data_IF_638872480649
#
_entry.id   IF_638872480649
#
_cell.length_a   1.000
_cell.length_b   1.000
_cell.length_c   1.000
_cell.angle_alpha   90.00
_cell.angle_beta   90.00
_cell.angle_gamma   90.00
#
_symmetry.space_group_name_H-M   'P 1'
#
loop_
_entity.id
_entity.type
_entity.pdbx_description
1 polymer ?
#
# COMPACT_ATOMS: atom_id res chain seq x y z
N UNK A 1 4.61 -8.41 -24.16
CA UNK A 1 4.65 -8.89 -25.56
C UNK A 1 3.47 -9.04 -26.22
N UNK A 2 3.64 -8.64 -27.69
CA UNK A 2 3.00 -7.92 -28.44
C UNK A 2 1.40 -8.98 -28.89
N UNK A 3 2.13 -10.60 -27.98
CA UNK A 3 1.51 -11.24 -28.68
C UNK A 3 0.58 -11.95 -27.30
N UNK A 4 0.18 -11.16 -26.28
CA UNK A 4 0.37 -11.68 -24.91
C UNK A 4 -1.13 -12.03 -24.91
N UNK A 5 -1.42 -13.30 -24.61
CA UNK A 5 -2.88 -13.60 -24.69
C UNK A 5 -3.22 -13.95 -22.86
N UNK A 6 -4.61 -14.10 -22.35
CA UNK A 6 -4.76 -15.21 -20.92
C UNK A 6 -6.25 -14.64 -21.13
N UNK A 7 -7.48 -15.78 -20.83
CA UNK A 7 -8.45 -15.41 -20.73
C UNK A 7 -8.82 -14.88 -19.36
N UNK A 8 -9.78 -14.46 -19.70
CA UNK A 8 -10.16 -13.19 -18.77
C UNK A 8 -9.29 -11.95 -18.35
N UNK A 9 -8.06 -11.80 -19.03
CA UNK A 9 -7.26 -10.93 -19.42
C UNK A 9 -7.24 -10.14 -20.45
N UNK A 10 -7.29 -8.42 -19.83
CA UNK A 10 -6.99 -7.23 -21.03
C UNK A 10 -5.65 -6.55 -20.50
N UNK A 11 -5.00 -6.95 -21.97
CA UNK A 11 -3.42 -6.92 -22.12
C UNK A 11 -3.41 -5.02 -22.39
N UNK A 12 -3.05 -4.36 -21.76
CA UNK A 12 -2.76 -2.68 -22.38
C UNK A 12 -1.05 -2.75 -22.93
N UNK A 13 -0.49 -2.60 -24.05
CA UNK A 13 0.55 -2.31 -24.22
C UNK A 13 1.27 -0.98 -24.05
N UNK A 14 2.40 -0.24 -24.37
CA UNK A 14 2.89 0.95 -24.04
C UNK A 14 2.03 1.75 -25.02
N UNK A 15 1.45 1.30 -26.39
CA UNK A 15 1.30 2.18 -27.27
C UNK A 15 -0.74 2.56 -26.85
N UNK A 16 -1.20 1.27 -26.23
CA UNK A 16 -1.91 1.37 -26.17
C UNK A 16 -2.64 1.96 -24.96
N UNK A 17 -1.68 2.23 -23.92
CA UNK A 17 -1.51 3.01 -23.05
C UNK A 17 -1.55 4.66 -23.11
N UNK A 18 -1.03 5.27 -23.84
CA UNK A 18 -0.86 6.39 -24.78
C UNK A 18 -2.03 7.01 -25.50
N UNK A 19 -2.65 5.92 -26.51
CA UNK A 19 -3.90 6.42 -26.53
C UNK A 19 -5.56 6.04 -25.85
N UNK A 20 -5.10 6.14 -24.42
CA UNK A 20 -6.01 6.32 -23.81
C UNK A 20 -6.58 7.95 -23.65
N UNK A 21 -7.79 7.97 -22.61
CA UNK A 21 -8.39 9.57 -22.84
C UNK A 21 -7.22 9.89 -21.92
N UNK A 22 -6.84 9.43 -20.58
CA UNK A 22 -6.25 9.47 -19.24
C UNK A 22 -4.84 11.17 -19.50
N UNK A 23 -5.30 11.91 -18.94
CA UNK A 23 -3.79 12.79 -18.74
C UNK A 23 -2.98 12.21 -17.98
N UNK A 24 -2.92 11.16 -16.99
CA UNK A 24 -1.72 11.01 -16.30
C UNK A 24 -1.36 9.49 -17.29
N UNK A 25 -2.09 9.00 -18.29
CA UNK A 25 -1.38 7.98 -18.97
C UNK A 25 0.23 8.15 -19.91
N UNK A 26 -0.38 10.06 -20.44
CA UNK A 26 -0.05 10.65 -21.47
C UNK A 26 1.11 11.40 -20.44
N UNK A 27 1.55 11.48 -19.40
CA UNK A 27 2.59 12.03 -18.71
C UNK A 27 3.75 11.15 -18.06
N UNK A 28 2.80 10.14 -17.35
CA UNK A 28 3.70 9.16 -16.67
C UNK A 28 4.94 8.32 -17.12
N UNK A 29 5.88 8.36 -16.62
CA UNK A 29 7.37 7.95 -17.22
C UNK A 29 6.68 6.16 -17.62
N UNK A 30 7.93 5.84 -18.61
CA UNK A 30 7.66 4.73 -18.91
C UNK A 30 8.37 3.59 -18.36
N UNK A 31 8.84 2.56 -18.13
CA UNK A 31 9.60 1.68 -17.68
C UNK A 31 9.17 2.05 -16.14
N UNK A 32 8.53 2.59 -15.54
CA UNK A 32 8.29 2.72 -14.23
C UNK A 32 6.86 2.29 -13.58
N UNK A 33 7.45 1.63 -12.16
CA UNK A 33 6.35 1.03 -11.48
C UNK A 33 5.06 1.71 -11.23
N UNK A 34 4.71 3.13 -11.13
CA UNK A 34 3.60 3.55 -11.05
C UNK A 34 2.73 3.86 -12.52
N UNK A 35 3.62 3.28 -13.44
CA UNK A 35 2.14 2.81 -14.45
C UNK A 35 0.94 1.82 -14.21
N UNK A 36 1.03 1.48 -13.02
CA UNK A 36 0.38 0.72 -12.60
C UNK A 36 -1.26 1.56 -12.13
N UNK A 37 -0.88 2.85 -11.83
CA UNK A 37 -1.99 3.73 -12.05
C UNK A 37 -3.13 3.28 -13.11
N UNK A 38 -2.70 3.46 -14.66
CA UNK A 38 -3.12 2.96 -15.17
C UNK A 38 -4.22 2.34 -15.57
N UNK A 39 -3.53 1.18 -15.12
CA UNK A 39 -5.11 -0.34 -14.87
C UNK A 39 -5.87 0.36 -13.92
N UNK A 40 -5.32 0.89 -12.75
CA UNK A 40 -6.49 1.52 -11.77
C UNK A 40 -7.71 2.09 -12.32
N UNK A 41 -6.84 3.57 -13.12
CA UNK A 41 -8.29 4.48 -13.79
C UNK A 41 -9.05 3.31 -14.50
N UNK A 42 -8.31 2.47 -15.74
CA UNK A 42 -9.19 1.53 -16.36
C UNK A 42 -10.32 1.29 -15.72
N UNK A 43 -10.19 0.50 -14.50
CA UNK A 43 -10.78 -0.78 -13.95
C UNK A 43 -12.17 0.86 -13.18
N UNK A 44 -11.38 1.63 -12.64
CA UNK A 44 -12.31 2.47 -12.62
C UNK A 44 -13.48 2.95 -12.99
N UNK A 45 -12.80 3.10 -14.72
CA UNK A 45 -14.05 4.14 -15.31
C UNK A 45 -15.01 2.73 -16.66
N UNK A 46 -14.18 1.73 -16.16
CA UNK A 46 -15.04 0.43 -16.26
C UNK A 46 -15.95 -0.04 -15.44
N UNK A 47 -16.90 0.61 -14.06
CA UNK A 47 -17.58 0.71 -13.35
C UNK A 47 -17.27 -0.29 -11.88
N UNK A 48 -15.41 -0.75 -11.57
CA UNK A 48 -15.33 -1.45 -10.77
C UNK A 48 -15.90 -0.48 -9.96
N UNK A 49 -16.22 -1.59 -8.78
CA UNK A 49 -16.52 -1.33 -7.28
C UNK A 49 -15.30 -1.56 -5.84
N UNK A 50 -14.72 -2.52 -6.54
CA UNK A 50 -13.20 -3.26 -5.85
C UNK A 50 -12.56 -2.96 -6.69
N UNK A 51 -11.37 -2.85 -6.40
CA UNK A 51 -9.84 -3.50 -7.26
C UNK A 51 -8.61 -4.03 -6.37
N UNK A 52 -8.42 -5.53 -6.61
CA UNK A 52 -7.78 -6.00 -5.55
C UNK A 52 -6.24 -6.03 -6.69
N UNK A 53 -5.21 -5.43 -6.16
CA UNK A 53 -3.84 -5.09 -6.51
C UNK A 53 -3.19 -6.85 -5.65
N UNK A 54 -2.64 -7.31 -7.56
CA UNK A 54 -1.76 -8.27 -7.24
C UNK A 54 -0.17 -8.33 -7.76
N UNK A 55 1.03 -8.74 -7.31
CA UNK A 55 2.23 -8.76 -7.96
C UNK A 55 2.25 -10.54 -9.19
N UNK A 56 3.54 -10.58 -9.91
CA UNK A 56 3.16 -11.93 -10.49
C UNK A 56 3.63 -12.80 -10.26
N UNK A 57 4.68 -12.62 -8.77
CA UNK A 57 5.07 -13.98 -8.12
C UNK A 57 4.41 -13.75 -6.76
N UNK A 58 3.43 -13.76 -6.80
CA UNK A 58 1.94 -13.98 -5.97
C UNK A 58 0.90 -15.18 -6.23
N UNK A 59 0.99 -15.98 -5.54
CA UNK A 59 0.67 -17.69 -6.08
C UNK A 59 -0.83 -17.23 -5.34
N UNK A 60 -2.24 -17.49 -5.81
CA UNK A 60 -3.57 -17.53 -4.81
C UNK A 60 -3.76 -18.26 -4.37
N UNK A 61 -3.79 -18.38 -2.89
CA UNK A 61 -4.50 -19.53 -1.99
C UNK A 61 -5.80 -19.38 -2.45
N UNK A 62 -6.49 -20.37 -1.98
CA UNK A 62 -8.24 -20.64 -1.96
C UNK A 62 -8.95 -19.33 -1.40
N UNK A 63 -8.23 -18.96 -0.45
CA UNK A 63 -8.94 -18.16 0.73
C UNK A 63 -9.01 -16.55 -0.07
N UNK A 64 -7.84 -16.03 -1.27
CA UNK A 64 -7.45 -15.53 -1.88
C UNK A 64 -9.05 -15.08 -2.98
N UNK A 65 -10.05 -15.79 -3.23
CA UNK A 65 -10.77 -15.89 -3.88
C UNK A 65 -12.19 -15.69 -2.92
N UNK A 66 -12.10 -15.59 -1.66
CA UNK A 66 -13.29 -15.19 -0.93
C UNK A 66 -13.89 -13.95 -1.52
N UNK A 67 -15.26 -13.60 -1.24
CA UNK A 67 -16.04 -12.38 -1.32
C UNK A 67 -15.30 -11.38 -0.19
N UNK A 68 -15.01 -10.29 -0.62
CA UNK A 68 -14.46 -9.11 0.08
C UNK A 68 -16.06 -8.32 0.45
N UNK A 69 -16.12 -8.01 1.67
CA UNK A 69 -16.59 -6.95 2.66
C UNK A 69 -16.01 -6.12 3.59
N UNK A 70 -16.32 -4.49 3.01
CA UNK A 70 -16.02 -3.50 2.92
C UNK A 70 -15.72 -3.56 4.60
N UNK A 71 -17.27 -3.77 5.34
CA UNK A 71 -17.47 -3.91 7.01
C UNK A 71 -16.43 -5.24 7.62
N UNK A 72 -16.04 -5.08 8.59
CA UNK A 72 -14.69 -6.22 8.75
C UNK A 72 -15.41 -6.19 10.56
N UNK A 73 -15.54 -7.39 10.87
CA UNK A 73 -15.30 -8.15 12.32
C UNK A 73 -13.38 -7.98 12.79
N UNK A 74 -13.20 -7.21 13.09
CA UNK A 74 -11.61 -7.00 13.64
C UNK A 74 -11.82 -6.44 14.74
N UNK A 75 -9.60 -6.52 15.34
CA UNK A 75 -9.66 -5.98 16.68
C UNK A 75 -9.20 -4.56 16.21
N UNK A 76 -9.63 -3.64 17.00
CA UNK A 76 -9.70 -2.30 17.07
C UNK A 76 -8.73 -1.53 17.50
N UNK A 77 -6.97 -1.36 16.40
CA UNK A 77 -5.85 -0.63 17.35
C UNK A 77 -5.78 0.86 16.58
N UNK A 78 -5.99 1.71 17.71
CA UNK A 78 -5.72 2.91 17.36
C UNK A 78 -4.87 3.60 18.36
N UNK A 79 -4.42 4.49 18.13
CA UNK A 79 -3.44 5.23 19.14
C UNK A 79 -1.54 4.76 19.11
N UNK A 80 -1.59 3.79 18.56
CA UNK A 80 -0.25 3.14 18.98
C UNK A 80 1.00 3.91 18.66
N UNK A 81 0.82 4.12 17.72
CA UNK A 81 1.89 5.37 17.37
C UNK A 81 2.71 4.33 15.70
N UNK A 82 4.23 3.96 15.82
CA UNK A 82 4.08 2.89 14.80
C UNK A 82 3.46 1.16 15.76
N UNK A 83 3.31 0.71 14.63
CA UNK A 83 2.71 -0.81 15.52
C UNK A 83 3.62 -1.70 13.83
N UNK A 84 4.10 -2.57 14.37
CA UNK A 84 4.16 -3.83 13.56
C UNK A 84 3.33 -4.93 13.98
N UNK A 85 2.82 -4.68 12.75
CA UNK A 85 1.28 -5.36 12.45
C UNK A 85 1.34 -6.77 12.39
N UNK A 86 2.80 -7.45 11.81
CA UNK A 86 3.47 -8.61 11.10
C UNK A 86 3.41 -9.59 12.87
N UNK A 87 3.97 -8.93 13.97
CA UNK A 87 4.19 -9.34 14.93
C UNK A 87 2.78 -10.15 15.60
N UNK A 88 1.51 -9.82 15.36
CA UNK A 88 0.77 -10.25 15.53
C UNK A 88 -0.15 -11.40 14.88
N UNK A 89 0.72 -11.89 13.53
CA UNK A 89 0.82 -12.83 12.62
C UNK A 89 1.58 -13.99 12.90
N UNK A 90 2.75 -13.54 13.68
CA UNK A 90 3.52 -14.78 13.70
C UNK A 90 4.45 -14.78 15.04
N UNK A 91 4.56 -15.94 15.23
CA UNK A 91 5.87 -16.16 16.34
C UNK A 91 6.99 -15.59 16.17
N UNK A 92 7.41 -15.92 15.14
CA UNK A 92 9.39 -15.27 14.97
C UNK A 92 8.71 -14.06 14.12
N UNK A 93 10.26 -12.96 14.63
CA UNK A 93 10.69 -11.76 14.71
C UNK A 93 10.73 -11.37 13.36
N UNK A 94 9.72 -10.60 12.58
CA UNK A 94 9.66 -10.40 11.69
C UNK A 94 8.39 -9.27 11.33
N UNK A 95 8.65 -8.34 10.37
CA UNK A 95 8.09 -6.91 10.51
C UNK A 95 8.11 -6.56 8.51
N UNK A 96 6.84 -5.72 8.31
CA UNK A 96 6.88 -5.09 6.93
C UNK A 96 7.96 -4.49 6.33
N UNK A 97 8.13 -4.25 5.05
CA UNK A 97 9.12 -3.58 4.38
C UNK A 97 8.53 -1.93 4.90
N UNK A 98 9.53 -1.43 5.48
CA UNK A 98 8.91 0.23 4.80
C UNK A 98 8.91 0.35 6.65
N UNK A 99 8.93 -0.28 7.74
CA UNK A 99 8.56 -0.16 8.61
C UNK A 99 9.85 0.61 9.69
N UNK A 100 9.95 1.44 10.35
CA UNK A 100 10.94 2.16 10.43
C UNK A 100 12.00 0.97 11.41
N UNK A 101 13.29 1.39 11.09
CA UNK A 101 14.34 0.15 11.85
C UNK A 101 14.62 0.66 13.26
N UNK A 102 14.12 1.88 13.13
CA UNK A 102 14.63 2.96 14.56
C UNK A 102 13.03 2.32 16.03
N UNK A 103 12.10 1.73 15.25
CA UNK A 103 10.80 1.35 15.92
C UNK A 103 11.17 -0.46 16.42
N UNK A 104 11.97 -0.96 15.82
CA UNK A 104 11.66 -2.62 15.86
C UNK A 104 11.85 -3.36 16.89
N UNK A 105 12.66 -2.65 18.15
CA UNK A 105 12.63 -3.26 19.38
C UNK A 105 11.39 -2.50 20.12
N UNK A 106 10.31 -1.97 19.57
CA UNK A 106 8.99 -1.25 20.48
C UNK A 106 8.26 -2.97 20.68
N UNK A 107 7.84 -2.94 21.96
CA UNK A 107 7.11 -4.04 22.38
C UNK A 107 5.62 -3.99 21.64
N UNK A 108 5.29 -4.72 21.65
CA UNK A 108 3.64 -4.81 20.86
C UNK A 108 2.99 -5.28 21.65
N UNK A 109 2.08 -4.57 22.31
CA UNK A 109 1.00 -5.23 22.78
C UNK A 109 0.08 -6.50 22.60
N UNK A 110 -0.04 -7.74 23.40
CA UNK A 110 -1.24 -8.96 22.66
C UNK A 110 -2.50 -8.28 22.41
N UNK A 111 -3.08 -9.20 21.34
CA UNK A 111 -4.14 -8.75 20.71
C UNK A 111 -5.57 -8.67 22.04
N UNK A 112 -5.08 -9.28 22.73
CA UNK A 112 -6.08 -9.51 23.94
C UNK A 112 -6.92 -8.29 24.61
N UNK A 113 -5.84 -7.41 24.57
CA UNK A 113 -5.64 -6.38 24.86
C UNK A 113 -6.62 -5.03 24.38
N UNK A 114 -7.22 -5.72 23.22
CA UNK A 114 -7.52 -4.84 22.06
C UNK A 114 -9.15 -5.61 22.10
N UNK A 115 -10.36 -3.95 21.89
CA UNK A 115 -11.63 -4.27 21.30
C UNK A 115 -11.70 -5.13 19.91
N UNK A 116 -12.55 -6.38 19.91
CA UNK A 116 -13.23 -6.44 18.71
C UNK A 116 -14.51 -5.60 18.42
N UNK A 117 -14.53 -5.25 17.32
CA UNK A 117 -15.54 -3.74 16.46
C UNK A 117 -16.11 -4.51 15.38
N UNK A 118 -17.28 -3.55 14.57
CA UNK A 118 -16.91 -3.59 13.03
C UNK A 118 -16.81 -2.09 12.80
N UNK A 119 -15.64 -2.69 11.74
CA UNK A 119 -15.35 -1.83 11.48
C UNK A 119 -14.86 -0.74 9.80
N UNK A 120 -15.47 -0.38 9.73
CA UNK A 120 -15.47 0.27 8.03
C UNK A 120 -13.63 0.18 7.51
N UNK A 121 -13.30 -0.60 6.29
CA UNK A 121 -12.11 -1.00 6.05
C UNK A 121 -11.93 -1.06 4.74
N UNK A 122 -12.06 0.18 3.80
CA UNK A 122 -12.11 0.49 2.60
C UNK A 122 -10.89 -0.12 1.87
N UNK A 123 -9.87 -0.04 2.65
CA UNK A 123 -8.57 -0.78 2.08
C UNK A 123 -8.27 -1.68 2.81
N UNK A 124 -7.46 -2.88 2.68
CA UNK A 124 -7.89 -4.40 2.88
C UNK A 124 -6.02 -5.40 2.51
N UNK A 125 -5.14 -5.44 3.16
CA UNK A 125 -3.74 -6.27 2.81
C UNK A 125 -4.13 -7.61 3.53
N UNK A 126 -4.02 -8.67 2.13
CA UNK A 126 -3.66 -9.73 2.55
C UNK A 126 -2.37 -10.00 3.16
N UNK A 127 -2.07 -11.15 3.86
CA UNK A 127 -0.61 -11.26 3.90
C UNK A 127 -0.49 -12.35 2.95
N UNK A 128 1.22 -12.50 2.94
CA UNK A 128 1.61 -13.30 1.71
C UNK A 128 3.01 -14.26 2.84
N UNK A 129 2.59 -15.63 2.35
CA UNK A 129 3.74 -16.47 3.09
C UNK A 129 4.96 -16.63 2.19
N UNK A 130 5.32 -17.50 2.97
CA UNK A 130 7.23 -17.70 2.11
C UNK A 130 8.02 -16.93 2.03
N UNK A 131 7.69 -15.89 1.51
CA UNK A 131 8.78 -14.73 0.59
C UNK A 131 7.49 -13.63 1.31
N UNK A 132 6.87 -13.18 2.34
CA UNK A 132 6.41 -12.04 2.83
C UNK A 132 6.81 -10.59 2.39
N UNK A 133 6.31 -9.46 2.33
CA UNK A 133 6.63 -8.13 1.45
C UNK A 133 7.59 -7.89 2.94
N UNK A 134 8.68 -8.14 2.95
CA UNK A 134 9.91 -7.23 4.08
C UNK A 134 10.68 -6.70 3.58
N UNK A 135 11.93 -5.89 4.03
CA UNK A 135 12.84 -5.38 3.52
C UNK A 135 14.04 -5.76 3.23
N UNK A 136 14.92 -5.18 2.66
CA UNK A 136 16.73 -5.81 2.50
C UNK A 136 17.26 -6.55 3.44
N UNK A 137 17.26 -5.45 4.33
CA UNK A 137 17.83 -5.61 5.76
C UNK A 137 17.01 -6.80 6.40
N UNK A 138 15.86 -7.53 6.86
CA UNK A 138 15.37 -8.54 7.01
C UNK A 138 16.29 -9.79 6.11
N UNK A 139 16.33 -10.03 4.76
CA UNK A 139 16.57 -10.33 3.66
C UNK A 139 18.17 -10.93 4.09
N UNK A 140 19.08 -9.55 4.22
CA UNK A 140 20.44 -10.06 4.52
C UNK A 140 20.75 -10.70 5.57
N UNK A 141 19.92 -10.32 6.77
CA UNK A 141 20.19 -10.81 8.00
C UNK A 141 19.41 -12.15 8.58
N UNK A 142 18.69 -12.25 8.09
CA UNK A 142 17.29 -13.20 8.48
C UNK A 142 17.09 -14.37 7.92
N UNK A 143 16.72 -15.71 8.21
CA UNK A 143 16.63 -16.56 7.51
C UNK A 143 14.73 -16.59 6.67
N UNK A 144 14.77 -17.32 5.36
CA UNK A 144 13.90 -17.07 4.94
C UNK A 144 13.30 -18.65 4.35
N UNK A 145 12.21 -19.25 4.14
CA UNK A 145 11.16 -18.91 3.65
C UNK A 145 10.42 -18.72 5.61
N UNK A 146 9.57 -17.56 5.59
CA UNK A 146 8.67 -17.14 6.64
C UNK A 146 7.62 -17.67 6.56
N UNK A 147 6.84 -18.30 7.48
CA UNK A 147 4.84 -17.86 6.97
C UNK A 147 3.94 -17.34 8.12
N UNK A 148 3.01 -17.13 8.34
CA UNK A 148 2.10 -16.62 9.09
C UNK A 148 1.26 -17.62 9.94
N UNK A 149 1.48 -17.68 11.03
CA UNK A 149 1.56 -18.66 11.85
C UNK A 149 -0.09 -18.25 12.17
N UNK A 150 -0.98 -16.98 12.44
CA UNK A 150 -2.19 -16.85 12.97
C UNK A 150 -3.08 -16.23 11.69
N UNK A 151 -4.41 -16.46 12.06
CA UNK A 151 -5.06 -15.43 10.87
C UNK A 151 -6.12 -14.78 11.61
N UNK A 152 -5.70 -13.76 11.88
CA UNK A 152 -6.32 -11.83 12.36
C UNK A 152 -6.82 -11.04 11.90
N UNK A 153 -7.71 -11.02 11.90
CA UNK A 153 -8.61 -9.85 11.28
C UNK A 153 -7.97 -8.18 12.17
N UNK A 154 -7.12 -7.39 12.06
CA UNK A 154 -6.44 -6.45 12.66
C UNK A 154 -6.99 -5.34 11.90
N UNK A 155 -7.99 -4.06 12.39
CA UNK A 155 -8.13 -2.55 11.80
C UNK A 155 -7.00 -1.93 12.37
N UNK A 156 -6.53 -0.93 11.51
CA UNK A 156 -5.83 -0.12 12.04
C UNK A 156 -6.12 1.28 11.58
N UNK A 157 -6.44 2.01 12.81
CA UNK A 157 -7.48 3.51 13.07
C UNK A 157 -6.46 4.33 13.35
N UNK A 158 -7.00 5.21 13.93
CA UNK A 158 -6.33 6.98 14.19
C UNK A 158 -5.05 6.42 14.95
N UNK A 159 -4.13 7.09 14.39
CA UNK A 159 -2.64 7.47 14.91
C UNK A 159 -2.14 6.36 15.04
N UNK A 160 -2.36 5.30 14.57
CA UNK A 160 -1.27 3.83 13.76
C UNK A 160 -0.64 4.08 12.50
N UNK A 161 0.37 3.45 12.56
CA UNK A 161 1.12 3.44 11.62
C UNK A 161 1.72 2.24 11.10
N UNK A 162 1.16 1.34 10.41
CA UNK A 162 1.84 0.33 9.63
C UNK A 162 2.43 0.65 7.98
N UNK A 163 3.14 0.10 7.47
CA UNK A 163 3.35 0.03 6.21
C UNK A 163 2.35 -1.13 5.59
N UNK A 164 2.14 -0.77 4.42
CA UNK A 164 1.35 -1.53 3.40
C UNK A 164 1.39 -1.41 1.67
N UNK A 165 1.75 -2.66 1.44
CA UNK A 165 1.69 -2.31 -0.63
C UNK A 165 0.96 -2.53 -1.39
N UNK A 166 1.28 -2.67 -2.48
CA UNK A 166 0.68 -3.22 -3.60
C UNK A 166 1.36 -4.58 -3.89
N UNK A 167 0.59 -5.84 -3.43
CA UNK A 167 0.80 -7.01 -3.80
C UNK A 167 -0.08 -7.43 -3.85
N UNK A 168 -0.87 -7.73 -2.72
CA UNK A 168 -1.96 -8.17 -2.06
C UNK A 168 -2.73 -7.86 -1.69
N UNK A 169 -3.09 -6.55 -2.07
CA UNK A 169 -4.40 -5.13 -1.56
C UNK A 169 -5.54 -5.06 -2.23
N UNK A 170 -6.66 -5.06 -1.50
CA UNK A 170 -7.72 -4.66 -2.09
C UNK A 170 -8.40 -2.74 -1.42
N UNK A 171 -8.91 -2.92 -2.66
CA UNK A 171 -9.65 -0.92 -2.77
C UNK A 171 -10.88 -1.04 -3.05
N UNK A 172 -11.96 -0.39 -2.05
CA UNK A 172 -13.11 -0.39 -2.64
C UNK A 172 -13.24 0.97 -3.04
N UNK A 173 -14.09 1.28 -4.39
CA UNK A 173 -14.37 2.44 -4.89
C UNK A 173 -14.44 3.46 -4.22
N UNK A 174 -15.28 4.22 -3.02
CA UNK A 174 -13.99 5.37 -2.24
C UNK A 174 -12.71 5.55 -2.03
N UNK A 175 -12.28 4.33 -2.13
CA UNK A 175 -10.87 4.88 -1.75
C UNK A 175 -9.64 4.66 -2.90
N UNK A 176 -10.85 4.40 -4.26
CA UNK A 176 -9.55 4.64 -5.16
C UNK A 176 -9.12 5.43 -5.65
N UNK A 177 -9.35 7.00 -5.05
CA UNK A 177 -8.46 8.18 -4.96
C UNK A 177 -7.23 7.76 -4.23
N UNK A 178 -7.25 6.89 -3.41
CA UNK A 178 -6.24 6.67 -2.42
C UNK A 178 -4.92 5.45 -3.06
N UNK A 179 -5.13 4.62 -4.18
CA UNK A 179 -4.78 3.95 -5.07
C UNK A 179 -3.28 4.44 -5.77
N UNK A 180 -3.28 5.85 -5.86
CA UNK A 180 -2.15 6.70 -6.31
C UNK A 180 -0.56 6.17 -5.51
N UNK A 181 -0.41 5.59 -7.20
CA UNK A 181 1.46 5.34 -7.02
C UNK A 181 1.94 6.45 -7.24
N UNK A 182 3.00 6.99 -6.77
CA UNK A 182 4.05 8.29 -6.77
C UNK A 182 5.47 7.77 -7.68
N UNK A 183 5.55 8.88 -9.13
CA UNK A 183 6.69 8.52 -10.00
C UNK A 183 8.06 8.68 -9.36
N UNK A 184 7.79 9.56 -8.66
CA UNK A 184 9.73 10.88 -8.24
C UNK A 184 9.83 10.57 -7.09
N UNK A 185 9.57 9.54 -6.93
CA UNK A 185 10.67 8.43 -5.56
C UNK A 185 11.28 6.94 -5.83
N UNK A 186 12.16 6.98 -4.86
CA UNK A 186 12.71 5.38 -4.92
C UNK A 186 11.16 4.21 -5.43
N UNK A 187 11.52 3.85 -6.18
CA UNK A 187 10.76 2.15 -6.91
C UNK A 187 10.41 1.50 -5.59
N UNK A 188 11.41 1.13 -4.32
CA UNK A 188 11.13 0.50 -3.50
C UNK A 188 9.93 1.05 -2.44
N UNK A 189 10.05 2.62 -2.38
CA UNK A 189 9.17 3.55 -1.80
C UNK A 189 7.65 3.82 -2.20
N UNK A 190 7.68 3.35 -3.36
CA UNK A 190 6.55 4.30 -4.11
C UNK A 190 5.50 3.55 -3.34
N UNK A 191 4.78 2.51 -3.16
CA UNK A 191 3.74 1.97 -2.90
C UNK A 191 3.88 1.91 -1.04
N UNK A 192 5.09 1.57 -0.36
CA UNK A 192 5.03 2.43 0.73
C UNK A 192 4.98 4.07 1.62
N UNK A 193 5.36 4.54 0.63
CA UNK A 193 5.18 6.60 0.53
C UNK A 193 3.50 6.73 0.60
N UNK A 194 3.04 6.02 -0.74
CA UNK A 194 1.68 5.58 -1.00
C UNK A 194 0.50 5.33 0.38
N UNK A 195 0.90 4.46 0.99
CA UNK A 195 0.96 3.93 1.99
C UNK A 195 0.38 4.83 3.39
N UNK A 196 1.25 5.32 3.77
CA UNK A 196 0.97 6.78 4.69
C UNK A 196 -0.06 7.48 4.32
N UNK A 197 -0.04 8.24 3.37
CA UNK A 197 -0.63 9.30 2.63
C UNK A 197 -2.10 8.74 2.88
N UNK A 198 -2.29 7.27 2.32
CA UNK A 198 -3.91 6.67 2.39
C UNK A 198 -3.85 6.74 3.67
N UNK A 199 -2.88 6.13 4.58
CA UNK A 199 -3.23 6.25 6.28
C UNK A 199 -4.17 7.16 6.82
N UNK A 200 -2.86 8.22 6.25
CA UNK A 200 -3.20 9.78 7.18
C UNK A 200 -4.78 10.02 7.09
N UNK A 201 -4.71 10.21 5.45
CA UNK A 201 -6.44 10.55 4.70
C UNK A 201 -7.31 9.59 5.13
N UNK A 202 -7.09 8.25 5.29
CA UNK A 202 -7.99 7.28 5.83
C UNK A 202 -8.68 7.86 7.47
N UNK A 203 -7.74 8.25 8.25
CA UNK A 203 -8.03 8.80 9.69
C UNK A 203 -9.12 9.75 9.70
N UNK A 204 -9.22 10.73 8.42
CA UNK A 204 -10.13 11.65 8.80
C UNK A 204 -11.38 11.10 8.31
N UNK A 205 -11.63 10.10 7.56
CA UNK A 205 -12.92 9.50 7.42
C UNK A 205 -13.24 8.31 8.11
N UNK A 206 -12.38 8.17 9.42
CA UNK A 206 -13.03 6.95 10.42
C UNK A 206 -12.82 5.98 9.65
N UNK A 207 -11.79 5.71 8.37
CA UNK A 207 -11.44 4.35 7.95
C UNK A 207 -10.51 3.47 8.40
N UNK A 208 -10.68 2.10 8.74
CA UNK A 208 -9.18 1.39 8.90
C UNK A 208 -8.53 0.89 7.96
N UNK A 209 -7.26 0.39 8.33
CA UNK A 209 -6.81 -0.45 7.20
C UNK A 209 -6.24 -1.84 7.77
N UNK A 210 -7.12 -2.34 7.53
CA UNK A 210 -7.27 -4.38 7.37
C UNK A 210 -6.26 -4.83 7.09
N UNK A 211 -5.79 -5.52 8.09
CA UNK A 211 -4.42 -6.52 7.73
C UNK A 211 -5.42 -7.65 8.11
N UNK A 212 -5.36 -9.02 6.94
CA UNK A 212 -5.68 -10.29 7.00
C UNK A 212 -5.04 -10.93 7.22
N UNK A 213 -5.32 -12.62 7.32
CA UNK A 213 -4.53 -13.77 7.18
C UNK A 213 -3.60 -14.00 5.48
N UNK A 214 -3.16 -14.74 5.71
CA UNK A 214 -2.16 -14.67 4.50
C UNK A 214 -2.95 -15.57 3.30
N UNK A 215 -3.22 -14.86 2.24
CA UNK A 215 -3.95 -15.54 1.41
C UNK A 215 -3.27 -15.77 -0.17
N UNK A 216 -2.31 -14.95 0.19
CA UNK A 216 -1.44 -15.50 -1.10
C UNK A 216 -0.03 -16.60 -0.40
N UNK A 217 1.21 -16.87 -1.53
CA UNK A 217 2.74 -17.38 -1.26
C UNK A 217 3.21 -16.37 -2.36
N UNK A 218 4.25 -16.14 -2.00
CA UNK A 218 4.99 -15.72 -2.88
C UNK A 218 6.59 -16.35 -2.90
N UNK A 219 6.59 -16.66 -4.49
CA UNK A 219 7.28 -17.38 -4.88
C UNK A 219 8.35 -16.50 -5.89
N UNK A 220 9.60 -15.61 -4.59
CA UNK A 220 9.98 -14.64 -5.38
C UNK A 220 11.30 -14.35 -6.57
N UNK A 221 11.32 -13.67 -7.11
CA UNK A 221 12.19 -13.84 -8.56
C UNK A 221 13.58 -13.87 -7.91
N UNK A 222 14.57 -13.69 -8.51
CA UNK A 222 16.13 -13.77 -8.13
C UNK A 222 16.22 -12.45 -8.29
N UNK A 223 16.72 -11.41 -7.03
CA UNK A 223 16.99 -9.89 -6.86
C UNK A 223 18.39 -9.80 -6.43
N UNK A 224 19.07 -9.11 -6.51
CA UNK A 224 19.91 -8.14 -6.10
C UNK A 224 20.03 -7.50 -4.43
N UNK A 225 20.34 -8.44 -3.55
CA UNK A 225 19.66 -8.15 -2.37
C UNK A 225 20.43 -6.78 -2.00
N UNK A 226 21.74 -6.38 -2.48
CA UNK A 226 22.31 -5.19 -2.02
C UNK A 226 21.52 -3.96 -2.71
N UNK A 227 21.42 -4.14 -4.13
CA UNK A 227 20.59 -3.34 -4.90
C UNK A 227 19.58 -2.82 -4.25
N UNK A 228 18.25 -3.77 -3.67
CA UNK A 228 17.12 -3.65 -2.96
C UNK A 228 17.53 -2.77 -1.45
N UNK A 229 18.67 -3.19 -0.82
CA UNK A 229 18.56 -2.42 0.18
C UNK A 229 19.17 -0.72 -0.42
N UNK A 230 20.28 -0.59 -1.10
CA UNK A 230 20.83 0.45 -1.81
C UNK A 230 19.06 1.48 -1.88
N UNK A 231 18.34 0.87 -2.85
CA UNK A 231 16.78 1.42 -3.11
C UNK A 231 16.03 1.63 -1.97
N UNK A 232 16.18 0.80 -0.71
CA UNK A 232 15.15 1.15 0.53
C UNK A 232 15.85 2.29 1.38
N UNK A 233 17.07 2.60 1.11
CA UNK A 233 17.86 3.43 2.06
C UNK A 233 16.99 4.96 2.26
N UNK A 234 16.43 5.28 1.22
CA UNK A 234 15.37 6.64 1.07
C UNK A 234 13.96 6.66 2.65
N UNK A 235 13.86 5.26 2.31
CA UNK A 235 12.67 4.60 3.57
C UNK A 235 13.34 4.70 4.85
N UNK A 236 14.03 4.12 5.15
CA UNK A 236 15.02 3.70 6.18
C UNK A 236 14.82 5.04 6.98
N UNK A 237 15.64 5.83 6.02
CA UNK A 237 15.98 7.49 6.63
C UNK A 237 14.38 8.28 6.69
N UNK A 238 13.58 7.78 5.89
CA UNK A 238 12.70 9.38 5.77
C UNK A 238 11.29 9.06 6.63
N UNK A 239 10.89 7.51 6.95
CA UNK A 239 9.35 6.79 7.00
C UNK A 239 8.87 7.14 8.75
N UNK A 240 9.80 7.44 9.12
CA UNK A 240 9.34 8.44 10.31
C UNK A 240 9.28 9.34 10.10
N UNK A 241 10.07 10.42 9.48
CA UNK A 241 9.87 11.88 9.12
C UNK A 241 8.76 12.36 8.18
N UNK A 242 8.67 11.71 7.41
CA UNK A 242 7.30 11.20 6.37
C UNK A 242 5.85 10.90 7.85
N UNK A 243 5.66 10.11 8.26
CA UNK A 243 4.45 9.81 9.38
C UNK A 243 4.54 10.91 10.52
N UNK A 244 5.21 11.48 10.72
CA UNK A 244 5.55 13.00 11.63
C UNK A 244 4.96 14.16 10.96
N UNK A 245 5.62 14.21 9.67
CA UNK A 245 5.03 15.35 8.63
C UNK A 245 3.94 15.33 8.58
N UNK A 246 3.10 14.28 7.59
CA UNK A 246 1.92 13.86 7.41
C UNK A 246 0.54 13.68 8.53
N UNK A 247 1.14 13.61 9.87
CA UNK A 247 0.31 13.78 10.96
C UNK A 247 -0.11 15.41 11.59
N UNK A 248 1.14 15.90 11.12
CA UNK A 248 0.84 17.64 11.41
C UNK A 248 0.01 18.36 10.43
N UNK A 249 -0.53 18.13 9.38
CA UNK A 249 -0.93 18.45 8.45
C UNK A 249 -2.54 18.68 9.12
N UNK A 250 -3.17 19.53 8.46
CA UNK A 250 -4.87 19.98 8.69
C UNK A 250 -5.34 19.01 7.59
N UNK A 251 -6.11 18.45 7.87
CA UNK A 251 -6.92 17.36 6.20
C UNK A 251 -8.41 17.86 6.51
N UNK A 252 -9.12 17.61 5.62
CA UNK A 252 -10.37 17.79 5.73
C UNK A 252 -11.18 16.56 5.77
N UNK A 253 -12.10 16.52 6.53
CA UNK A 253 -13.62 15.34 6.66
C UNK A 253 -14.05 14.77 5.79
N UNK A 254 -14.20 13.83 5.13
CA UNK A 254 -15.44 13.31 4.39
C UNK A 254 -14.72 12.85 2.78
N UNK A 255 -15.42 11.76 2.05
CA UNK A 255 -14.97 11.65 1.17
C UNK A 255 -14.59 12.36 -0.22
N UNK A 256 -15.42 13.64 -0.35
CA UNK A 256 -15.60 14.35 -1.13
C UNK A 256 -14.11 15.11 -0.83
N UNK A 257 -13.57 15.21 -0.13
CA UNK A 257 -11.97 15.94 0.30
C UNK A 257 -10.90 15.35 -0.11
N UNK A 258 -11.15 13.83 -0.89
CA UNK A 258 -9.69 13.00 -0.83
C UNK A 258 -8.73 13.18 -2.23
N UNK A 259 -9.32 14.01 -3.08
CA UNK A 259 -8.34 14.62 -4.17
C UNK A 259 -7.47 16.02 -3.32
N UNK A 260 -8.20 16.58 -2.93
CA UNK A 260 -7.38 17.76 -1.87
C UNK A 260 -6.66 17.81 -0.84
N UNK A 261 -7.11 16.20 0.21
CA UNK A 261 -6.14 16.05 0.64
C UNK A 261 -5.19 15.27 0.18
N UNK A 262 -5.27 14.43 -0.63
CA UNK A 262 -3.62 14.46 -1.73
C UNK A 262 -2.98 15.31 -1.92
N UNK A 263 -3.30 16.15 -2.86
CA UNK A 263 -2.62 17.38 -3.12
C UNK A 263 -1.61 17.85 -1.89
N UNK A 264 -2.62 18.00 -0.48
CA UNK A 264 -2.06 19.11 0.15
C UNK A 264 -0.77 17.76 1.29
N UNK A 265 -1.15 16.17 0.89
CA UNK A 265 -0.25 14.90 1.43
C UNK A 265 1.21 15.23 0.37
N UNK A 266 1.25 15.39 -0.78
CA UNK A 266 2.37 15.41 -1.62
C UNK A 266 3.15 16.83 -1.54
N UNK A 267 2.28 18.06 -1.22
CA UNK A 267 3.20 19.13 -1.41
C UNK A 267 3.66 18.65 0.08
N UNK A 268 3.62 18.69 0.96
CA UNK A 268 4.22 18.27 1.85
C UNK A 268 5.41 17.33 2.01
N UNK A 269 5.19 16.15 1.28
CA UNK A 269 6.46 15.34 0.88
C UNK A 269 7.43 15.80 0.32
N UNK A 270 6.94 17.08 -0.67
CA UNK A 270 7.86 17.84 -1.98
C UNK A 270 8.48 18.96 -1.14
N UNK A 271 8.12 19.36 0.01
CA UNK A 271 8.01 20.53 0.46
C UNK A 271 9.80 19.66 1.60
N UNK A 272 9.29 18.98 2.05
CA UNK A 272 10.30 17.32 2.84
C UNK A 272 11.69 17.32 2.53
N UNK A 273 11.08 17.43 0.77
CA UNK A 273 12.61 16.87 0.22
C UNK A 273 13.07 15.21 -0.34
N UNK A 274 11.41 14.15 -0.14
CA UNK A 274 11.61 13.05 -0.29
C UNK A 274 10.66 12.65 -1.40
N UNK A 275 9.96 13.85 -2.06
CA UNK A 275 9.11 13.58 -3.26
C UNK A 275 10.07 14.36 -4.51
N UNK A 276 10.04 14.10 -5.93
CA UNK A 276 10.18 15.45 -6.85
C UNK A 276 9.04 16.17 -6.97
N UNK A 277 9.15 17.60 -7.07
CA UNK A 277 8.10 18.78 -7.84
C UNK A 277 7.43 17.62 -9.13
N UNK A 278 8.04 17.33 -9.66
CA UNK A 278 7.45 16.60 -10.83
C UNK A 278 6.35 15.88 -10.59
N UNK A 279 6.26 15.45 -9.67
CA UNK A 279 4.83 14.35 -9.20
C UNK A 279 3.79 15.63 -9.15
N UNK A 280 4.12 16.34 -8.91
CA UNK A 280 2.30 17.32 -8.57
C UNK A 280 1.56 17.56 -9.83
N UNK A 281 2.49 17.47 -11.08
CA UNK A 281 1.21 17.22 -12.46
C UNK A 281 0.88 16.24 -12.57
N UNK A 282 1.17 15.05 -12.28
CA UNK A 282 0.86 13.59 -12.02
C UNK A 282 -0.12 13.58 -11.24
N UNK A 283 0.20 14.04 -10.14
CA UNK A 283 -1.05 13.50 -9.35
C UNK A 283 -2.60 14.48 -9.55
N UNK A 284 -2.43 15.41 -10.04
CA UNK A 284 -3.54 16.46 -10.82
C UNK A 284 -4.22 15.72 -11.90
N UNK A 285 -3.37 14.83 -12.44
CA UNK A 285 -3.70 14.27 -13.89
C UNK A 285 -4.69 13.23 -13.50
N UNK A 286 -3.97 12.55 -12.03
CA UNK A 286 -4.35 11.29 -11.54
C UNK A 286 -6.06 11.56 -10.65
N UNK A 287 -6.02 12.66 -10.27
CA UNK A 287 -7.19 13.02 -9.78
C UNK A 287 -7.90 13.32 -10.45
N UNK A 288 -7.95 14.62 -11.62
CA UNK A 288 -8.70 14.74 -12.18
C UNK A 288 -9.22 13.53 -13.48
N UNK A 289 -8.38 12.42 -13.76
CA UNK A 289 -8.60 11.03 -14.52
C UNK A 289 -9.85 10.46 -13.72
N UNK A 290 -9.88 9.91 -12.70
CA UNK A 290 -10.53 9.31 -11.88
C UNK A 290 -11.88 9.73 -12.09
N UNK A 291 -12.06 11.04 -11.82
CA UNK A 291 -13.24 11.76 -12.27
C UNK A 291 -13.77 12.52 -11.18
#
# INVERSE_FOLDING_TARGET
PADFQLDGCNYYSVEQQRALPFAFAKACPERHYSRKNIGYLIAAKNGAEQIIESDDDNYPRENFWNNRSRKQQAYDISNEGWLNVYAHYSKGYIWPRGYPLEQLHKVVMPLEGFDVKELDCPIQQGLADENPDIDAVFRLTQALPHSFDYKHKIGLGNKTWCPYNSQNTTHYKEAFPLLYLPSYCSFRMTDIWRSFVAQRIAWENNWHILFEEATVWQERNEHNLLRDFEDEIPGYLNNAKIATTLEKLELKKGTAHLGHNLITCYKALIDINVIGAQEMPLLEAWISDLG
#
